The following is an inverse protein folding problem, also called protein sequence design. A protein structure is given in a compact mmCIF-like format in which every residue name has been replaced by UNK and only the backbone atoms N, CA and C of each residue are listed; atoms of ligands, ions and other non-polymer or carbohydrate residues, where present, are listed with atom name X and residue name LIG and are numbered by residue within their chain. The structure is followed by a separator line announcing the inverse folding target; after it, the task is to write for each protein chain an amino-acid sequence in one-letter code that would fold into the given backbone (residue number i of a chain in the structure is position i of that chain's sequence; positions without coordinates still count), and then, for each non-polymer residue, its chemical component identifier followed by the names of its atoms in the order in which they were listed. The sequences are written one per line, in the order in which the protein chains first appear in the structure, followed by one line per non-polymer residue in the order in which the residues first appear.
data_IF_931694599452
#
_entry.id   IF_931694599452
#
_cell.length_a   1.000
_cell.length_b   1.000
_cell.length_c   1.000
_cell.angle_alpha   90.00
_cell.angle_beta   90.00
_cell.angle_gamma   90.00
#
_symmetry.space_group_name_H-M   'P 1'
#
loop_
_entity.id
_entity.type
_entity.pdbx_description
1 polymer ?
#
# COMPACT_ATOMS: atom_id res chain seq x y z
N UNK A 1 38.15 -12.58 69.12
CA UNK A 1 37.58 -12.55 67.65
C UNK A 1 36.89 -11.69 67.25
N UNK A 2 36.94 -10.51 66.31
CA UNK A 2 36.15 -9.61 65.92
C UNK A 2 35.36 -9.78 64.46
N UNK A 3 33.93 -9.76 64.43
CA UNK A 3 32.99 -9.97 63.66
C UNK A 3 33.43 -9.25 62.48
N UNK A 4 33.54 -8.95 61.54
CA UNK A 4 32.96 -7.78 60.45
C UNK A 4 31.68 -8.33 60.00
N UNK A 5 30.46 -7.18 60.38
CA UNK A 5 29.38 -6.49 59.62
C UNK A 5 29.63 -6.09 57.95
N UNK A 6 29.13 -7.22 57.11
CA UNK A 6 29.39 -6.67 55.93
C UNK A 6 28.20 -5.95 55.70
N UNK A 7 28.40 -4.35 55.34
CA UNK A 7 27.33 -3.11 54.69
C UNK A 7 26.67 -3.75 53.48
N UNK A 8 25.27 -4.49 53.41
CA UNK A 8 24.34 -4.36 52.27
C UNK A 8 24.14 -3.77 51.84
N UNK A 9 24.37 -2.13 51.05
CA UNK A 9 23.59 -1.23 50.74
C UNK A 9 24.62 -1.12 49.68
N UNK A 10 24.46 -1.63 47.69
CA UNK A 10 23.98 -1.56 46.52
C UNK A 10 23.43 -1.16 45.90
N UNK A 11 23.27 0.20 45.59
CA UNK A 11 22.33 0.02 44.63
C UNK A 11 21.43 -0.22 43.74
N UNK A 12 20.59 -1.21 43.40
CA UNK A 12 19.92 -1.66 42.20
C UNK A 12 19.76 -0.71 41.54
N UNK A 13 20.35 -1.32 39.92
CA UNK A 13 20.43 -0.63 39.10
C UNK A 13 19.08 -0.99 38.34
N UNK A 14 18.19 0.53 37.58
CA UNK A 14 16.86 -0.10 37.06
C UNK A 14 17.21 -0.65 36.01
N UNK A 15 16.40 -1.26 35.64
CA UNK A 15 16.03 -2.76 34.99
C UNK A 15 15.58 -2.16 33.64
N UNK A 16 16.34 -1.90 32.61
CA UNK A 16 16.11 -1.39 31.52
C UNK A 16 14.55 -2.11 31.07
N UNK A 17 13.60 -1.36 31.00
CA UNK A 17 12.65 -1.93 30.19
C UNK A 17 12.98 -2.34 28.55
N UNK A 18 13.61 -3.88 28.45
CA UNK A 18 13.43 -4.17 26.84
C UNK A 18 12.50 -3.97 26.52
N UNK A 19 12.61 -3.58 25.13
CA UNK A 19 11.73 -3.49 23.86
C UNK A 19 11.17 -4.49 23.89
N UNK A 20 10.01 -4.59 23.78
CA UNK A 20 9.07 -6.15 23.84
C UNK A 20 8.88 -5.88 22.13
N UNK A 21 9.64 -7.16 21.57
CA UNK A 21 9.31 -7.08 19.99
C UNK A 21 7.72 -7.41 19.45
N UNK A 22 7.19 -6.40 18.82
CA UNK A 22 5.79 -6.90 18.51
C UNK A 22 5.75 -7.90 18.00
N UNK A 23 4.46 -8.60 18.45
CA UNK A 23 3.92 -10.02 17.85
C UNK A 23 3.56 -9.64 16.39
N UNK A 24 3.52 -11.23 15.25
CA UNK A 24 3.54 -10.96 14.15
C UNK A 24 1.76 -9.99 13.87
N UNK A 25 1.16 -10.25 14.57
CA UNK A 25 -0.25 -10.11 14.40
C UNK A 25 0.09 -8.48 14.35
N UNK A 26 0.46 -7.49 15.46
CA UNK A 26 0.77 -6.54 15.47
C UNK A 26 1.48 -5.58 14.64
N UNK A 27 2.54 -5.93 14.16
CA UNK A 27 3.32 -5.83 12.51
C UNK A 27 2.45 -6.06 11.82
N UNK A 28 1.64 -7.35 11.61
CA UNK A 28 0.86 -6.93 9.98
C UNK A 28 -0.26 -5.96 10.24
N UNK A 29 -1.06 -5.88 11.48
CA UNK A 29 -1.86 -4.26 11.67
C UNK A 29 -1.07 -3.07 11.34
N UNK A 30 -0.35 -2.79 11.77
CA UNK A 30 0.48 -1.76 11.66
C UNK A 30 0.79 -1.30 9.75
N UNK A 31 1.31 -2.29 9.39
CA UNK A 31 1.63 -2.78 7.84
C UNK A 31 0.37 -2.43 7.20
N UNK A 32 -0.73 -2.88 7.44
CA UNK A 32 -1.92 -3.02 6.83
C UNK A 32 -2.34 -1.77 6.56
N UNK A 33 -2.56 -0.68 8.10
CA UNK A 33 -2.75 0.33 7.99
C UNK A 33 -2.13 1.54 7.31
N UNK A 34 -0.83 0.80 7.46
CA UNK A 34 0.50 1.94 6.27
C UNK A 34 -0.18 1.64 5.32
N UNK A 35 -0.41 0.71 4.60
CA UNK A 35 -0.80 0.13 2.72
C UNK A 35 -2.13 0.73 2.94
N UNK A 36 -3.41 1.00 3.55
CA UNK A 36 -3.82 1.34 3.09
C UNK A 36 -3.77 3.55 2.97
N UNK A 37 -3.25 3.71 3.64
CA UNK A 37 -2.83 5.39 3.53
C UNK A 37 -1.57 5.93 2.52
N UNK A 38 -0.74 4.27 2.57
CA UNK A 38 -0.23 5.05 1.24
C UNK A 38 -0.68 4.97 -0.26
N UNK A 39 -1.80 4.11 0.03
CA UNK A 39 -2.69 4.04 -1.30
C UNK A 39 -3.24 5.30 -1.46
N UNK A 40 -3.95 5.94 -0.14
CA UNK A 40 -4.65 6.73 -0.31
C UNK A 40 -4.06 8.04 -0.60
N UNK A 41 -2.68 8.20 0.12
CA UNK A 41 -1.64 9.22 -0.45
C UNK A 41 -1.26 9.53 -1.88
N UNK A 42 -1.20 7.94 -2.58
CA UNK A 42 -0.60 8.04 -4.22
C UNK A 42 -2.23 8.52 -4.95
N UNK A 43 -3.05 8.79 -4.26
CA UNK A 43 -4.40 9.21 -4.93
C UNK A 43 -5.30 7.99 -5.54
N UNK A 44 -5.11 7.09 -5.05
CA UNK A 44 -5.90 5.38 -5.60
C UNK A 44 -7.21 5.34 -4.62
N UNK A 45 -6.85 5.32 -3.79
CA UNK A 45 -8.12 5.53 -2.70
C UNK A 45 -8.29 6.86 -2.29
N UNK A 46 -9.49 7.09 -2.17
CA UNK A 46 -10.38 8.09 -1.92
C UNK A 46 -10.85 7.82 -0.33
N UNK A 47 -12.13 8.52 0.33
CA UNK A 47 -13.05 8.23 0.92
C UNK A 47 -13.40 6.66 1.03
N UNK A 48 -13.68 6.19 0.28
CA UNK A 48 -14.16 4.59 -0.39
C UNK A 48 -12.87 3.99 -0.40
N UNK A 49 -13.15 2.49 -0.71
CA UNK A 49 -12.40 1.78 -0.72
C UNK A 49 -11.72 0.88 0.05
N UNK A 50 -10.90 -0.31 0.28
CA UNK A 50 -10.11 -0.87 1.12
C UNK A 50 -9.49 -2.05 0.70
N UNK A 51 -8.36 -2.03 1.93
CA UNK A 51 -7.25 -3.13 1.72
C UNK A 51 -7.29 -4.16 2.84
N UNK A 52 -7.23 -5.29 2.60
CA UNK A 52 -6.88 -6.70 3.30
C UNK A 52 -5.81 -7.32 2.88
N UNK A 53 -5.72 -7.76 4.10
CA UNK A 53 -4.40 -9.00 4.45
C UNK A 53 -4.49 -10.52 5.14
N UNK A 54 -4.04 -11.38 4.57
CA UNK A 54 -4.41 -12.62 5.28
C UNK A 54 -3.61 -12.54 6.64
N UNK A 55 -4.36 -13.23 7.86
CA UNK A 55 -3.94 -13.19 8.29
C UNK A 55 -2.17 -13.71 8.83
N UNK A 56 -1.19 -13.47 9.79
CA UNK A 56 -0.15 -14.11 9.16
C UNK A 56 0.07 -15.05 9.63
N UNK A 57 0.10 -15.41 10.80
CA UNK A 57 -0.36 -17.52 11.33
C UNK A 57 -0.95 -18.19 11.29
N UNK A 58 -2.30 -17.80 10.87
CA UNK A 58 -3.56 -18.50 10.37
C UNK A 58 -4.44 -17.82 9.01
N UNK A 59 -3.72 -18.84 8.01
CA UNK A 59 -4.68 -18.57 6.82
C UNK A 59 -6.64 -18.36 6.19
N UNK A 60 -6.36 -18.96 7.01
CA UNK A 60 -8.07 -19.74 7.39
C UNK A 60 -8.68 -18.28 7.89
N UNK A 61 -8.37 -17.12 8.20
CA UNK A 61 -8.20 -15.82 8.49
C UNK A 61 -7.58 -14.49 7.64
N UNK A 62 -8.34 -13.58 7.58
CA UNK A 62 -7.60 -12.28 7.03
C UNK A 62 -8.09 -10.90 7.46
N UNK A 63 -7.11 -9.88 7.87
CA UNK A 63 -7.40 -8.82 8.50
C UNK A 63 -7.65 -8.00 7.52
N UNK A 64 -8.88 -6.57 7.70
CA UNK A 64 -9.24 -5.85 7.53
C UNK A 64 -9.70 -4.53 8.60
N UNK A 65 -9.81 -3.30 7.82
CA UNK A 65 -10.21 -2.29 8.84
C UNK A 65 -11.90 -2.54 9.39
N UNK A 66 -12.51 -2.03 10.67
CA UNK A 66 -14.10 -1.56 10.28
C UNK A 66 -14.25 -0.70 9.28
N UNK A 67 -15.43 -0.16 8.59
CA UNK A 67 -15.93 0.55 7.78
C UNK A 67 -15.70 2.57 8.10
N UNK A 68 -14.04 2.55 7.64
CA UNK A 68 -13.02 3.93 7.39
C UNK A 68 -13.00 4.27 6.53
N UNK A 69 -12.48 5.40 6.02
CA UNK A 69 -11.93 6.30 4.90
C UNK A 69 -10.45 5.51 5.18
N UNK A 70 -9.72 5.16 4.01
CA UNK A 70 -8.04 4.44 3.88
C UNK A 70 -7.31 5.06 4.86
N UNK A 71 -7.42 6.68 4.37
CA UNK A 71 -6.46 7.61 4.79
C UNK A 71 -6.39 7.67 6.39
N UNK A 72 -7.37 7.88 6.73
CA UNK A 72 -7.14 7.70 8.57
C UNK A 72 -7.32 6.35 9.07
N UNK A 73 -6.89 5.52 8.57
CA UNK A 73 -6.92 3.49 8.83
C UNK A 73 -5.68 3.65 10.08
N UNK A 74 -5.74 3.14 11.31
CA UNK A 74 -4.48 3.05 12.08
C UNK A 74 -4.86 1.57 12.16
N UNK A 75 -3.50 0.97 13.25
CA UNK A 75 -3.55 -0.20 13.76
C UNK A 75 -4.48 -0.75 14.38
N UNK A 76 -5.73 0.09 15.46
CA UNK A 76 -6.36 -0.57 15.93
C UNK A 76 -7.68 -0.64 15.17
N UNK A 77 -7.85 0.13 14.09
CA UNK A 77 -9.09 0.00 13.18
C UNK A 77 -9.04 -1.34 12.55
N UNK A 78 -7.97 -2.60 12.38
CA UNK A 78 -8.14 -3.42 12.39
C UNK A 78 -8.44 -4.74 12.70
N UNK A 79 -9.36 -5.79 12.46
CA UNK A 79 -10.02 -6.84 12.90
C UNK A 79 -9.69 -8.16 11.64
N UNK A 80 -9.65 -9.34 12.74
CA UNK A 80 -9.87 -10.43 12.65
C UNK A 80 -11.12 -10.82 11.80
N UNK A 81 -11.22 -11.48 10.58
CA UNK A 81 -12.35 -12.20 10.03
C UNK A 81 -11.82 -13.53 9.65
N UNK A 82 -12.77 -14.34 9.91
CA UNK A 82 -12.86 -15.49 9.04
C UNK A 82 -12.90 -15.65 7.29
N UNK A 83 -12.81 -16.63 6.73
CA UNK A 83 -12.86 -16.41 4.99
C UNK A 83 -13.99 -16.36 4.37
N UNK A 84 -15.41 -16.22 5.28
CA UNK A 84 -16.46 -16.51 5.35
C UNK A 84 -17.28 -14.87 5.66
N UNK A 85 -16.59 -13.92 5.99
CA UNK A 85 -15.92 -12.24 6.15
C UNK A 85 -16.77 -11.90 7.70
N UNK A 86 -17.13 -12.76 8.50
CA UNK A 86 -17.45 -13.18 10.05
C UNK A 86 -16.70 -12.27 10.89
N UNK A 87 -16.98 -11.70 11.86
CA UNK A 87 -15.55 -11.01 12.40
C UNK A 87 -15.10 -11.96 13.67
N UNK A 88 -14.24 -12.27 13.66
CA UNK A 88 -13.86 -13.35 15.13
C UNK A 88 -14.38 -12.31 16.40
N UNK A 89 -14.22 -11.08 16.50
CA UNK A 89 -14.87 -10.30 17.26
C UNK A 89 -15.58 -9.33 17.19
N UNK A 90 -16.82 -9.37 17.19
CA UNK A 90 -18.12 -8.29 16.70
C UNK A 90 -17.39 -6.61 17.41
N UNK A 91 -17.06 -5.97 16.34
CA UNK A 91 -17.00 -4.72 17.03
C UNK A 91 -18.06 -3.93 16.92
N UNK A 92 -18.36 -2.44 17.92
CA UNK A 92 -18.91 -1.58 17.94
C UNK A 92 -19.07 -0.82 16.45
N UNK A 93 -17.77 -0.67 15.92
CA UNK A 93 -18.28 0.02 14.38
C UNK A 93 -18.81 -0.40 13.45
N UNK A 94 -19.31 -0.36 12.49
CA UNK A 94 -19.67 -0.52 11.21
C UNK A 94 -18.76 -1.43 10.65
N UNK A 95 -19.16 -2.30 10.16
CA UNK A 95 -18.27 -3.06 8.73
C UNK A 95 -18.75 -2.89 7.64
N UNK A 96 -16.81 -2.61 6.49
CA UNK A 96 -17.39 -3.00 5.45
C UNK A 96 -18.57 -3.90 5.04
N UNK A 97 -19.60 -3.18 3.94
CA UNK A 97 -20.63 -4.35 3.47
C UNK A 97 -19.31 -4.75 2.27
N UNK A 98 -19.15 -4.56 1.44
CA UNK A 98 -17.54 -5.35 0.42
C UNK A 98 -16.76 -6.39 1.01
N UNK A 99 -16.96 -6.29 2.87
CA UNK A 99 -15.56 -7.81 3.07
C UNK A 99 -15.94 -9.04 2.44
N UNK A 100 -16.84 -9.26 1.85
CA UNK A 100 -17.43 -10.43 1.50
C UNK A 100 -16.07 -10.54 -0.36
N UNK A 101 -16.10 -9.45 -0.24
CA UNK A 101 -14.78 -9.81 -1.92
C UNK A 101 -13.80 -10.23 -1.52
N UNK A 102 -12.91 -9.80 -0.33
CA UNK A 102 -12.01 -10.15 0.21
C UNK A 102 -11.93 -11.63 0.57
N UNK A 103 -12.85 -12.14 1.48
CA UNK A 103 -13.50 -13.39 1.44
C UNK A 103 -13.20 -14.58 0.61
N UNK A 104 -14.21 -14.25 -0.27
CA UNK A 104 -14.52 -14.94 -1.64
C UNK A 104 -12.74 -14.98 -2.22
N UNK A 105 -12.48 -14.17 -2.35
CA UNK A 105 -11.05 -13.91 -3.39
C UNK A 105 -9.84 -15.32 -2.56
N UNK A 106 -9.92 -14.72 -1.13
CA UNK A 106 -9.14 -15.87 -0.67
C UNK A 106 -9.18 -17.52 -0.25
N UNK A 107 -10.87 -17.45 -0.81
CA UNK A 107 -10.92 -19.10 -0.73
C UNK A 107 -10.84 -19.32 -2.20
N UNK A 108 -10.84 -18.25 -3.11
CA UNK A 108 -10.99 -19.26 -4.35
C UNK A 108 -8.89 -19.20 -4.69
N UNK A 109 -8.70 -18.34 -4.11
CA UNK A 109 -6.92 -18.48 -4.98
C UNK A 109 -6.46 -17.91 -3.15
N UNK A 110 -5.41 -19.42 -2.67
CA UNK A 110 -4.53 -19.40 -2.01
C UNK A 110 -3.59 -18.68 -2.17
N UNK A 111 -2.94 -18.50 -3.60
CA UNK A 111 -1.92 -17.87 -3.26
C UNK A 111 -1.59 -16.68 -3.27
N UNK A 112 -2.85 -16.17 -2.93
CA UNK A 112 -3.61 -14.23 -2.75
C UNK A 112 -3.27 -14.44 -1.26
N UNK A 113 -2.42 -13.33 -0.98
CA UNK A 113 -2.52 -12.76 0.46
C UNK A 113 -2.71 -11.76 0.73
N UNK A 114 -2.98 -10.38 0.18
CA UNK A 114 -3.46 -9.43 0.00
C UNK A 114 -4.46 -8.84 -1.09
N UNK A 115 -5.16 -7.83 -1.36
CA UNK A 115 -6.33 -7.70 -1.64
C UNK A 115 -6.35 -5.85 -1.52
N UNK A 116 -6.84 -5.42 -2.79
CA UNK A 116 -7.38 -4.23 -2.55
C UNK A 116 -8.93 -3.86 -3.40
N UNK A 117 -9.41 -3.93 -2.71
CA UNK A 117 -11.06 -2.95 -3.64
C UNK A 117 -10.75 -1.34 -3.89
N UNK A 118 -11.31 -0.78 -5.00
CA UNK A 118 -10.51 0.81 -5.28
C UNK A 118 -11.60 1.42 -5.83
N UNK A 119 -12.03 2.68 -6.24
CA UNK A 119 -12.83 3.77 -7.10
C UNK A 119 -11.76 4.57 -8.00
N UNK A 120 -11.05 4.23 -8.08
CA UNK A 120 -9.50 5.26 -8.61
C UNK A 120 -10.12 6.13 -10.09
N UNK A 121 -10.35 6.91 -9.62
CA UNK A 121 -10.66 7.97 -11.27
C UNK A 121 -10.12 7.35 -12.56
N UNK A 122 -8.92 6.93 -12.39
CA UNK A 122 -8.32 6.51 -13.82
C UNK A 122 -8.64 5.31 -13.91
N UNK A 123 -9.04 4.51 -13.25
CA UNK A 123 -9.75 2.97 -13.61
C UNK A 123 -11.74 3.08 -14.08
N UNK A 124 -12.31 4.10 -13.55
CA UNK A 124 -13.73 4.15 -13.40
C UNK A 124 -14.04 4.47 -15.13
N UNK A 125 -13.26 5.07 -16.09
CA UNK A 125 -13.45 5.39 -17.42
C UNK A 125 -13.62 3.88 -18.33
N UNK A 126 -12.39 2.75 -17.99
CA UNK A 126 -12.60 1.45 -18.16
C UNK A 126 -14.21 0.69 -17.78
N UNK A 127 -14.38 0.99 -16.47
CA UNK A 127 -15.18 -0.08 -15.99
C UNK A 127 -16.58 0.65 -16.63
N UNK A 128 -17.12 1.95 -16.93
CA UNK A 128 -18.07 2.73 -17.84
C UNK A 128 -17.79 2.26 -19.33
N UNK A 129 -16.46 2.52 -20.17
CA UNK A 129 -17.01 2.32 -21.73
C UNK A 129 -16.66 0.87 -21.82
N UNK A 130 -16.50 -0.14 -21.39
CA UNK A 130 -15.64 -1.50 -21.27
C UNK A 130 -14.54 -1.52 -22.44
N UNK A 131 -14.02 -0.52 -22.43
CA UNK A 131 -12.47 -0.02 -23.16
C UNK A 131 -11.54 -1.02 -22.49
N UNK A 132 -10.76 -1.73 -23.16
CA UNK A 132 -10.08 -3.17 -22.72
C UNK A 132 -8.60 -2.30 -21.82
N UNK A 133 -8.46 -2.30 -20.56
CA UNK A 133 -7.57 -1.84 -20.06
C UNK A 133 -5.88 -2.79 -20.33
N UNK A 134 -5.13 -1.98 -20.84
CA UNK A 134 -3.80 -3.00 -21.31
C UNK A 134 -2.78 -2.50 -21.09
N UNK A 135 -1.79 -3.24 -20.15
CA UNK A 135 -0.37 -2.40 -20.31
C UNK A 135 0.34 -2.12 -21.11
N UNK A 136 0.71 -0.57 -20.85
CA UNK A 136 0.72 0.53 -21.90
C UNK A 136 2.38 0.97 -21.83
N UNK A 137 3.07 0.22 -20.48
CA UNK A 137 5.09 0.93 -20.51
C UNK A 137 4.93 -0.67 -19.16
N UNK A 138 6.49 -0.34 -19.37
CA UNK A 138 6.82 -1.66 -18.05
C UNK A 138 6.66 -1.49 -16.49
N UNK A 139 5.87 -0.74 -15.99
CA UNK A 139 5.63 -0.67 -14.65
C UNK A 139 4.16 -1.40 -14.80
N UNK A 140 3.52 -0.86 -16.20
CA UNK A 140 2.08 -1.30 -16.19
C UNK A 140 2.19 -2.74 -16.37
N UNK A 141 2.93 -3.47 -16.80
CA UNK A 141 2.97 -4.90 -17.55
C UNK A 141 3.01 -5.59 -15.71
N UNK A 142 2.85 -4.93 -14.63
CA UNK A 142 2.38 -6.02 -13.31
C UNK A 142 0.76 -5.73 -13.03
N UNK A 143 -0.14 -5.41 -14.18
CA UNK A 143 -1.64 -5.24 -13.70
C UNK A 143 -2.11 -7.27 -14.82
N UNK A 144 -0.71 -7.79 -15.13
CA UNK A 144 -0.64 -8.80 -15.99
C UNK A 144 -1.18 -8.77 -17.12
N UNK A 145 -1.24 -9.64 -17.87
CA UNK A 145 -1.95 -10.07 -19.34
C UNK A 145 -2.96 -9.53 -19.38
N UNK A 146 -3.89 -9.60 -18.70
CA UNK A 146 -5.67 -9.33 -18.87
C UNK A 146 -6.01 -8.66 -17.92
N UNK A 147 -6.62 -8.02 -17.88
CA UNK A 147 -7.67 -7.13 -16.73
C UNK A 147 -9.21 -7.98 -17.70
N UNK A 148 -9.52 -8.91 -16.20
CA UNK A 148 -11.18 -9.72 -16.73
C UNK A 148 -12.24 -8.14 -16.02
N UNK A 149 -13.22 -8.03 -17.21
CA UNK A 149 -14.11 -7.47 -16.93
C UNK A 149 -15.43 -8.33 -16.45
N UNK A 150 -15.84 -7.72 -15.11
CA UNK A 150 -17.15 -8.18 -14.30
C UNK A 150 -18.28 -7.70 -14.47
N UNK A 151 -18.95 -7.74 -14.62
CA UNK A 151 -20.87 -6.84 -14.92
C UNK A 151 -21.70 -7.82 -14.31
N UNK A 152 -22.37 -7.54 -12.99
CA UNK A 152 -23.02 -8.48 -11.86
C UNK A 152 -24.18 -8.67 -12.81
N UNK A 153 -25.06 -7.61 -13.69
CA UNK A 153 -26.28 -7.74 -14.50
C UNK A 153 -26.07 -9.04 -15.43
N UNK A 154 -24.66 -9.68 -15.67
CA UNK A 154 -24.85 -10.92 -16.11
C UNK A 154 -25.45 -12.15 -15.40
N UNK A 155 -25.15 -12.19 -14.41
CA UNK A 155 -26.02 -13.12 -13.31
C UNK A 155 -27.32 -13.00 -12.45
N UNK A 156 -27.14 -11.38 -11.90
CA UNK A 156 -28.41 -10.64 -10.83
C UNK A 156 -28.98 -9.59 -11.21
N UNK A 157 -29.22 -9.66 -12.50
CA UNK A 157 -30.03 -8.63 -13.19
C UNK A 157 -28.93 -6.82 -12.36
N UNK A 158 -30.34 -6.37 -11.93
CA UNK A 158 -30.05 -4.82 -11.52
C UNK A 158 -30.31 -4.82 -9.92
N UNK A 159 -29.03 -4.49 -9.70
CA UNK A 159 -28.53 -4.53 -8.45
C UNK A 159 -28.17 -3.09 -8.09
N UNK A 160 -27.77 -2.32 -6.78
CA UNK A 160 -27.48 -1.11 -6.80
C UNK A 160 -25.70 -1.34 -6.65
N UNK A 161 -25.29 -1.58 -7.26
CA UNK A 161 -23.63 -2.23 -7.64
C UNK A 161 -23.05 -2.66 -6.48
N UNK A 162 -23.38 -2.72 -5.61
CA UNK A 162 -22.55 -2.78 -4.08
C UNK A 162 -22.74 -4.74 -3.87
N UNK A 163 -21.40 -5.58 -3.91
CA UNK A 163 -21.34 -6.81 -3.12
C UNK A 163 -21.07 -6.85 -2.10
N UNK A 164 -22.32 -7.34 -1.66
CA UNK A 164 -22.46 -6.99 -0.36
C UNK A 164 -23.20 -8.92 0.04
N UNK A 165 -23.31 -9.29 -0.57
CA UNK A 165 -23.97 -11.29 -0.91
C UNK A 165 -22.56 -11.99 -1.14
N UNK A 166 -22.93 -13.16 -0.29
CA UNK A 166 -20.86 -13.81 -0.78
C UNK A 166 -21.28 -14.63 -1.90
N UNK A 167 -22.80 -14.73 -2.83
CA UNK A 167 -23.16 -15.52 -4.18
C UNK A 167 -22.01 -14.07 -5.31
N UNK A 168 -22.23 -13.16 -4.57
CA UNK A 168 -22.19 -11.93 -6.08
C UNK A 168 -20.54 -11.86 -5.59
N UNK A 169 -19.54 -12.29 -4.36
CA UNK A 169 -18.49 -12.08 -4.73
C UNK A 169 -17.67 -13.25 -4.40
N UNK A 170 -18.70 -14.69 -4.98
CA UNK A 170 -17.89 -16.08 -6.01
C UNK A 170 -17.85 -15.50 -6.98
N UNK A 171 -18.93 -15.16 -7.44
CA UNK A 171 -19.07 -14.76 -8.90
C UNK A 171 -17.88 -13.63 -9.48
N UNK A 172 -17.55 -12.42 -8.61
CA UNK A 172 -16.50 -12.10 -8.97
C UNK A 172 -15.00 -12.31 -8.40
N UNK A 173 -15.20 -13.29 -7.85
CA UNK A 173 -13.86 -14.17 -7.70
C UNK A 173 -13.55 -15.16 -9.21
N UNK A 174 -14.90 -16.02 -9.07
CA UNK A 174 -14.56 -16.47 -10.64
C UNK A 174 -14.10 -15.83 -11.62
N UNK A 175 -14.27 -14.62 -11.61
CA UNK A 175 -14.03 -13.53 -13.06
C UNK A 175 -12.88 -13.05 -12.77
N UNK A 176 -12.48 -13.08 -11.51
CA UNK A 176 -11.15 -12.17 -11.12
C UNK A 176 -10.08 -13.63 -11.90
N UNK A 177 -10.15 -15.03 -11.65
CA UNK A 177 -9.84 -15.94 -11.76
C UNK A 177 -8.36 -16.00 -11.66
N UNK A 178 -7.03 -16.82 -12.61
CA UNK A 178 -5.41 -16.43 -11.81
C UNK A 178 -5.54 -14.95 -12.39
N UNK A 179 -5.98 -14.29 -12.62
CA UNK A 179 -5.62 -12.54 -13.09
C UNK A 179 -5.13 -11.66 -11.69
N UNK A 180 -4.52 -10.67 -11.98
CA UNK A 180 -4.21 -10.21 -10.34
C UNK A 180 -5.00 -8.69 -10.70
N UNK A 181 -6.31 -8.26 -11.52
CA UNK A 181 -7.30 -7.46 -11.63
C UNK A 181 -8.42 -7.80 -12.39
N UNK A 182 -9.31 -8.10 -11.74
CA UNK A 182 -10.58 -7.78 -12.43
C UNK A 182 -11.11 -6.18 -12.46
N UNK A 183 -11.95 -5.20 -13.54
CA UNK A 183 -12.61 -4.37 -13.20
C UNK A 183 -14.02 -4.94 -13.30
N UNK A 184 -14.78 -3.78 -12.59
CA UNK A 184 -16.25 -4.01 -12.19
C UNK A 184 -17.08 -3.04 -12.82
N UNK A 185 -17.95 -3.50 -13.25
CA UNK A 185 -18.92 -2.67 -14.13
C UNK A 185 -19.35 -1.40 -13.59
N UNK A 186 -18.93 -0.13 -14.46
CA UNK A 186 -19.73 0.79 -13.71
C UNK A 186 -19.04 1.18 -11.64
N UNK A 187 -18.26 0.19 -11.25
CA UNK A 187 -18.02 0.25 -9.95
C UNK A 187 -16.70 0.99 -9.75
N UNK A 188 -15.27 0.27 -10.16
CA UNK A 188 -14.26 0.46 -9.56
C UNK A 188 -13.55 -1.37 -10.24
N UNK A 189 -12.76 -1.33 -9.58
CA UNK A 189 -11.71 -2.58 -9.21
C UNK A 189 -11.27 -3.36 -8.22
N UNK A 190 -10.75 -4.48 -8.15
CA UNK A 190 -10.13 -5.22 -7.38
C UNK A 190 -8.71 -5.94 -7.60
N UNK A 191 -8.24 -5.60 -7.05
CA UNK A 191 -6.75 -5.87 -7.03
C UNK A 191 -6.26 -7.09 -6.30
N UNK A 192 -5.24 -7.82 -6.58
CA UNK A 192 -4.60 -9.04 -5.80
C UNK A 192 -3.15 -9.37 -5.82
N UNK A 193 -2.32 -9.31 -5.00
CA UNK A 193 -0.84 -9.49 -4.36
C UNK A 193 -0.82 -10.89 -4.00
N UNK A 194 0.97 -11.21 -4.07
CA UNK A 194 1.23 -12.27 -3.43
C UNK A 194 1.59 -11.33 -1.83
N UNK A 195 2.06 -10.42 -1.48
CA UNK A 195 1.94 -9.88 -0.44
C UNK A 195 1.56 -8.42 -0.36
N UNK A 196 1.52 -7.98 0.81
CA UNK A 196 1.04 -6.30 0.89
C UNK A 196 1.64 -5.58 0.07
N UNK A 197 3.30 -5.99 -0.06
CA UNK A 197 3.98 -5.14 -1.12
C UNK A 197 3.60 -4.59 -2.21
N UNK A 198 3.82 -6.00 -2.87
CA UNK A 198 2.81 -6.04 -4.32
C UNK A 198 1.62 -5.81 -4.40
N UNK A 199 0.65 -6.03 -3.86
CA UNK A 199 0.12 -5.45 -3.85
C UNK A 199 -0.18 -4.13 -4.01
N UNK A 200 -0.02 -3.57 -2.54
CA UNK A 200 0.59 -2.00 -3.12
C UNK A 200 1.16 -1.25 -4.13
N UNK A 201 1.97 -2.07 -4.72
CA UNK A 201 2.96 -1.75 -6.31
C UNK A 201 1.86 -1.76 -7.26
N UNK A 202 1.21 -3.07 -7.42
CA UNK A 202 0.12 -3.29 -8.41
C UNK A 202 -1.17 -2.13 -8.60
N UNK A 203 -1.55 -1.74 -7.13
CA UNK A 203 -2.36 -0.94 -7.11
C UNK A 203 -2.21 0.45 -7.98
N UNK A 204 -1.33 0.84 -7.67
CA UNK A 204 -0.59 2.24 -7.68
C UNK A 204 -0.08 2.11 -8.94
N UNK A 205 0.97 1.31 -9.32
CA UNK A 205 0.61 1.01 -10.89
C UNK A 205 -0.03 0.83 -12.02
N UNK A 206 -0.98 -0.41 -11.75
CA UNK A 206 -2.26 -0.40 -12.40
C UNK A 206 -3.07 1.22 -12.41
N UNK A 207 -3.24 1.80 -12.13
CA UNK A 207 -4.21 3.48 -11.51
C UNK A 207 -3.62 4.31 -12.47
N UNK A 208 -2.09 4.03 -12.65
CA UNK A 208 -1.48 5.31 -13.15
C UNK A 208 -0.92 4.54 -14.64
N UNK A 209 -1.03 3.17 -15.02
CA UNK A 209 -1.21 2.65 -16.35
C UNK A 209 -2.70 3.27 -16.70
N UNK A 210 -3.53 2.78 -16.33
CA UNK A 210 -5.42 3.63 -16.87
C UNK A 210 -5.16 4.88 -17.10
N UNK A 211 -4.13 5.85 -16.08
CA UNK A 211 -3.88 6.94 -16.38
C UNK A 211 -3.25 7.69 -17.93
N UNK A 212 -2.47 6.69 -17.85
CA UNK A 212 -1.20 6.62 -18.95
C UNK A 212 -1.95 6.34 -20.19
N UNK A 213 -3.07 5.19 -20.30
CA UNK A 213 -3.69 4.68 -21.35
C UNK A 213 -4.72 5.57 -22.16
N UNK A 214 -4.98 6.12 -20.93
CA UNK A 214 -6.67 7.76 -21.67
C UNK A 214 -5.70 8.62 -22.26
N UNK A 215 -4.30 9.01 -21.82
CA UNK A 215 -3.40 10.45 -22.31
C UNK A 215 -3.03 9.72 -23.21
N UNK A 216 -2.56 8.53 -23.50
CA UNK A 216 -1.95 8.42 -24.81
C UNK A 216 -3.21 8.31 -25.93
N UNK A 217 -4.30 7.58 -25.87
CA UNK A 217 -5.29 8.20 -26.40
C UNK A 217 -5.80 8.94 -26.81
N UNK A 218 -5.54 10.51 -26.22
CA UNK A 218 -5.85 11.42 -26.97
C UNK A 218 -4.83 12.30 -27.94
N UNK A 219 -3.42 11.85 -27.46
CA UNK A 219 -2.31 11.81 -28.74
C UNK A 219 -2.65 11.00 -29.98
N UNK A 220 -3.53 10.13 -30.06
CA UNK A 220 -3.59 9.28 -31.24
C UNK A 220 -3.90 7.97 -30.92
N UNK A 221 -3.28 7.17 -31.73
CA UNK A 221 -2.87 5.62 -31.67
C UNK A 221 -2.48 4.81 -30.23
N UNK A 222 -2.89 4.24 -29.69
CA UNK A 222 -2.20 3.32 -28.42
C UNK A 222 -1.40 2.19 -28.87
N UNK A 223 -0.13 2.53 -28.66
CA UNK A 223 0.62 0.40 -28.99
C UNK A 223 1.09 0.07 -27.84
N UNK A 224 0.11 -1.06 -27.13
CA UNK A 224 0.37 -1.79 -25.70
C UNK A 224 1.59 -2.42 -26.01
N UNK A 225 1.76 -3.23 -25.00
CA UNK A 225 2.88 -4.18 -24.52
C UNK A 225 2.16 -5.33 -25.55
N UNK A 226 3.33 -6.14 -26.35
CA UNK A 226 2.72 -7.10 -26.76
C UNK A 226 2.68 -8.11 -25.61
N UNK A 227 2.27 -9.33 -25.70
CA UNK A 227 2.24 -10.38 -24.09
C UNK A 227 3.49 -10.79 -24.27
N UNK A 228 4.73 -10.70 -24.97
CA UNK A 228 5.68 -11.72 -24.40
C UNK A 228 6.64 -10.37 -24.00
N UNK A 229 6.40 -8.85 -24.11
CA UNK A 229 7.06 -7.94 -23.53
C UNK A 229 6.17 -7.98 -21.65
N UNK A 230 4.75 -8.32 -21.78
CA UNK A 230 4.17 -8.15 -21.12
C UNK A 230 4.78 -9.59 -19.75
N UNK A 231 4.92 -10.31 -20.36
CA UNK A 231 5.27 -11.57 -19.68
C UNK A 231 6.98 -11.80 -18.61
N UNK A 232 7.85 -10.77 -20.06
CA UNK A 232 9.36 -10.48 -19.14
C UNK A 232 8.76 -9.09 -18.28
N UNK A 233 8.66 -8.50 -18.48
CA UNK A 233 8.41 -7.01 -17.64
C UNK A 233 7.95 -7.29 -16.27
N UNK A 234 6.12 -7.82 -16.37
CA UNK A 234 5.75 -7.77 -15.07
C UNK A 234 6.58 -8.32 -14.09
N UNK A 235 7.05 -9.77 -13.88
CA UNK A 235 7.83 -10.59 -12.94
C UNK A 235 9.10 -9.87 -12.95
N UNK A 236 9.70 -9.26 -13.73
CA UNK A 236 11.05 -8.29 -13.43
C UNK A 236 10.52 -6.87 -12.36
N UNK A 237 9.53 -6.41 -12.69
CA UNK A 237 9.11 -5.63 -11.82
C UNK A 237 8.94 -5.65 -10.50
N UNK A 238 8.24 -6.96 -10.09
CA UNK A 238 7.55 -7.53 -9.01
C UNK A 238 8.88 -8.12 -8.15
N UNK A 239 10.08 -8.33 -9.04
CA UNK A 239 11.38 -8.93 -7.94
C UNK A 239 11.65 -8.22 -6.68
N UNK A 240 12.05 -8.49 -5.67
CA UNK A 240 11.90 -7.97 -4.09
C UNK A 240 12.51 -6.61 -4.03
N UNK A 241 13.36 -6.37 -5.12
CA UNK A 241 14.42 -5.14 -4.94
C UNK A 241 13.51 -3.98 -5.56
N UNK A 242 13.02 -4.03 -6.80
CA UNK A 242 11.96 -3.01 -6.96
C UNK A 242 10.56 -2.77 -6.71
N UNK A 243 10.06 -3.94 -5.40
CA UNK A 243 8.74 -3.75 -4.85
C UNK A 243 9.84 -3.17 -3.81
N UNK A 244 10.37 -3.54 -3.05
CA UNK A 244 11.06 -2.73 -1.83
C UNK A 244 11.52 -1.25 -1.91
N UNK A 245 11.91 -0.94 -3.46
CA UNK A 245 12.15 0.27 -3.35
C UNK A 245 11.13 1.31 -3.48
N UNK A 246 10.04 0.96 -4.23
CA UNK A 246 8.75 1.59 -4.24
C UNK A 246 7.66 1.82 -2.92
N UNK A 247 8.36 0.81 -1.98
CA UNK A 247 7.05 0.78 -1.13
C UNK A 247 7.94 1.68 -0.07
N UNK A 248 9.19 1.66 0.03
CA UNK A 248 10.16 2.75 0.91
C UNK A 248 9.57 3.91 0.03
N UNK A 249 9.84 4.38 -1.00
CA UNK A 249 9.75 5.73 -2.04
C UNK A 249 8.07 6.00 -1.15
N UNK A 250 7.09 5.42 -0.90
CA UNK A 250 6.16 5.23 -0.40
C UNK A 250 5.99 5.99 0.75
N UNK A 251 6.63 4.58 1.46
CA UNK A 251 6.58 5.58 2.92
C UNK A 251 7.17 6.66 3.05
N UNK A 252 8.12 7.21 2.53
CA UNK A 252 8.95 8.15 2.70
C UNK A 252 7.88 9.31 2.30
N UNK A 253 7.21 9.69 1.33
CA UNK A 253 6.04 10.61 1.11
C UNK A 253 4.73 10.65 1.76
N UNK A 254 4.18 9.59 2.20
CA UNK A 254 3.47 9.13 3.12
C UNK A 254 4.01 9.95 4.95
N UNK A 255 5.18 9.35 5.20
CA UNK A 255 5.84 10.30 6.51
C UNK A 255 5.88 11.67 6.01
N UNK A 256 6.04 12.20 5.21
CA UNK A 256 6.43 13.52 5.06
C UNK A 256 4.56 14.00 4.96
N UNK A 257 3.96 13.77 4.15
CA UNK A 257 2.22 13.92 4.09
C UNK A 257 1.71 14.02 5.55
N UNK A 258 2.23 12.82 6.27
CA UNK A 258 1.58 13.25 8.12
C UNK A 258 2.70 14.30 8.91
N UNK A 259 3.63 15.13 8.30
CA UNK A 259 4.46 15.79 8.83
C UNK A 259 5.50 14.99 10.09
N UNK A 260 5.42 13.42 10.33
CA UNK A 260 6.38 12.22 10.85
C UNK A 260 7.84 12.26 10.51
N UNK A 261 8.03 12.84 8.83
CA UNK A 261 9.10 12.03 8.62
C UNK A 261 10.04 13.16 9.42
N UNK A 262 11.62 12.65 9.71
CA UNK A 262 12.86 13.24 10.37
C UNK A 262 12.99 14.78 9.45
N UNK A 263 12.71 15.90 9.94
CA UNK A 263 13.56 16.41 8.91
C UNK A 263 15.03 16.79 9.11
N UNK A 264 16.19 16.30 8.37
CA UNK A 264 17.20 16.30 8.69
C UNK A 264 17.95 17.52 9.40
N UNK A 265 18.40 17.92 10.22
CA UNK A 265 18.83 19.06 10.97
C UNK A 265 19.73 19.54 9.83
N UNK A 266 19.78 20.66 9.36
CA UNK A 266 20.43 21.38 8.70
C UNK A 266 22.15 21.23 9.41
N UNK A 267 23.01 20.57 8.84
CA UNK A 267 24.39 20.41 9.54
C UNK A 267 24.50 22.05 9.38
N UNK A 268 25.00 22.81 10.42
CA UNK A 268 25.24 24.04 10.98
C UNK A 268 26.57 23.82 10.40
N UNK A 269 26.11 25.00 9.06
CA UNK A 269 27.15 24.73 8.05
C UNK A 269 28.28 25.64 9.50
N UNK A 270 29.08 25.31 10.33
CA UNK A 270 29.96 26.23 10.99
C UNK A 270 31.07 27.14 10.00
N UNK A 271 30.53 28.14 10.29
CA UNK A 271 31.14 29.48 9.97
C UNK A 271 32.73 29.19 10.34
N UNK A 272 33.57 28.85 9.95
CA UNK A 272 34.81 29.27 9.96
C UNK A 272 35.67 30.07 8.98
N UNK A 273 35.53 30.37 8.46
CA UNK A 273 36.23 31.39 7.68
C UNK A 273 36.68 32.39 8.18
N UNK A 274 37.67 32.70 9.34
CA UNK A 274 38.35 33.63 9.68
C UNK A 274 38.62 34.46 8.35
N UNK A 275 38.38 35.80 8.18
CA UNK A 275 38.69 36.45 7.32
C UNK A 275 40.43 36.67 7.30
N UNK A 276 41.47 36.83 6.31
CA UNK A 276 42.82 37.19 6.46
C UNK A 276 42.87 38.63 6.81
N UNK A 277 43.81 38.78 7.73
CA UNK A 277 44.18 39.85 8.10
C UNK A 277 45.22 40.59 7.23
N UNK A 278 44.81 42.23 6.57
CA UNK A 278 45.45 42.76 5.68
C UNK A 278 46.78 43.37 6.71
N UNK A 279 47.97 42.72 6.16
CA UNK A 279 49.03 43.52 6.59
C UNK A 279 49.22 45.06 6.10
N UNK A 280 49.41 45.78 6.77
CA UNK A 280 49.82 47.07 6.34
C UNK A 280 51.03 47.70 5.86
N UNK A 281 51.50 47.59 4.88
CA UNK A 281 52.56 47.87 3.55
C UNK A 281 52.62 49.27 4.09
N UNK A 282 53.55 49.44 5.04
CA UNK A 282 54.59 50.90 5.37
C UNK A 282 55.00 51.29 3.87
N UNK A 283 54.01 52.94 3.76
CA UNK A 283 54.84 53.26 3.00
C UNK A 283 55.77 54.23 2.58
N UNK A 284 56.84 54.19 2.05
CA UNK A 284 57.97 55.15 2.01
C UNK A 284 58.03 56.18 1.66
N UNK A 285 58.35 57.18 1.74
CA UNK A 285 58.61 59.02 0.98
C UNK A 285 59.58 58.62 0.52
N UNK A 286 59.92 58.48 -1.10
CA UNK A 286 61.66 59.00 -0.87
C UNK A 286 61.11 60.11 -2.14
N UNK A 287 61.66 61.63 -2.37
CA UNK A 287 61.98 62.42 -2.14
C UNK A 287 63.01 62.82 -3.83
N UNK A 288 62.60 63.20 -4.99
CA UNK A 288 63.02 64.19 -5.64
C UNK A 288 62.23 63.89 -6.80
#
# INVERSE_FOLDING_TARGET
MVAAQIDANLPREPHSKGKTVPSPLAEAREKLARANRIIANEGVLDAFGHVSMRHPTNHGRYLLSYSRSPELVQADDIFEFTLDSEPIKTPAQRLYGERVIHGEIYKARPDVTAVCHHHASSILPFCISGMELKPVYHLGATLGSAAPFWDSRDEFGDTNLIVREPHQAVSLARALGPHWLVLMRRHGATVAGHDLEELVFRTIYTARNAALQIQAHGLGHVSPLTAGETELAGPYNLQPGPVARAFEYWSVRLDKAEGSWPQRKAAARSAGRAAPKRSAARRTKRRR
#
